data_IF_499727707153
#
_entry.id   IF_499727707153
#
_cell.length_a   1.000
_cell.length_b   1.000
_cell.length_c   1.000
_cell.angle_alpha   90.00
_cell.angle_beta   90.00
_cell.angle_gamma   90.00
#
_symmetry.space_group_name_H-M   'P 1'
#
loop_
_entity.id
_entity.type
_entity.pdbx_description
1 polymer ?
#
# COMPACT_ATOMS: atom_id res chain seq x y z
N UNK A 1 0.91 -17.61 -5.71
CA UNK A 1 0.26 -16.63 -4.51
C UNK A 1 -0.52 -15.67 -4.64
N UNK A 2 -1.83 -15.54 -3.95
CA UNK A 2 -3.30 -14.54 -4.12
C UNK A 2 -3.22 -13.51 -4.18
N UNK A 3 -1.88 -12.82 -3.58
CA UNK A 3 -1.58 -11.32 -3.84
C UNK A 3 -1.37 -10.68 -4.71
N UNK A 4 -0.81 -11.10 -5.59
CA UNK A 4 -0.23 -11.71 -7.35
C UNK A 4 -1.49 -11.06 -8.10
N UNK A 5 -2.57 -12.53 -8.29
CA UNK A 5 -3.75 -12.54 -9.05
C UNK A 5 -4.20 -11.35 -8.43
N UNK A 6 -4.91 -11.01 -7.38
CA UNK A 6 -5.82 -10.10 -6.51
C UNK A 6 -5.07 -8.80 -7.57
N UNK A 7 -3.96 -8.46 -7.20
CA UNK A 7 -2.89 -7.11 -7.76
C UNK A 7 -3.03 -7.02 -9.93
N UNK A 8 -2.89 -8.19 -9.92
CA UNK A 8 -3.28 -8.31 -12.23
C UNK A 8 -4.77 -7.97 -12.31
N UNK A 9 -6.11 -8.49 -11.06
CA UNK A 9 -6.94 -8.30 -11.50
C UNK A 9 -7.19 -6.96 -11.33
N UNK A 10 -6.88 -6.56 -10.19
CA UNK A 10 -7.29 -4.75 -9.97
C UNK A 10 -6.82 -3.97 -11.10
N UNK A 11 -5.47 -3.95 -11.63
CA UNK A 11 -4.31 -3.64 -12.73
C UNK A 11 -5.43 -3.39 -13.73
N UNK A 12 -5.94 -5.09 -13.95
CA UNK A 12 -6.75 -5.51 -15.60
C UNK A 12 -8.17 -4.38 -15.11
N UNK A 13 -8.45 -4.48 -14.04
CA UNK A 13 -10.16 -3.97 -13.78
C UNK A 13 -9.71 -2.28 -14.28
N UNK A 14 -8.70 -1.40 -13.57
CA UNK A 14 -8.68 -0.24 -14.23
C UNK A 14 -7.88 0.12 -15.32
N UNK A 15 -7.45 -0.95 -16.02
CA UNK A 15 -7.09 -0.80 -17.38
C UNK A 15 -8.27 -0.42 -18.42
N UNK A 16 -9.52 -1.33 -17.89
CA UNK A 16 -10.31 -1.99 -18.75
C UNK A 16 -11.65 -0.44 -18.50
N UNK A 17 -11.35 -0.20 -16.96
CA UNK A 17 -12.48 0.81 -16.88
C UNK A 17 -12.00 2.25 -17.01
N UNK A 18 -11.96 3.17 -17.82
CA UNK A 18 -11.36 4.69 -18.20
C UNK A 18 -11.91 5.54 -17.72
N UNK A 19 -13.54 5.30 -16.95
CA UNK A 19 -14.07 6.15 -15.93
C UNK A 19 -12.82 6.66 -14.79
N UNK A 20 -12.54 5.04 -14.21
CA UNK A 20 -11.33 5.41 -13.01
C UNK A 20 -10.18 6.12 -13.37
N UNK A 21 -9.79 5.90 -14.53
CA UNK A 21 -8.33 6.66 -15.22
C UNK A 21 -8.40 8.02 -14.99
N UNK A 22 -9.70 8.58 -15.09
CA UNK A 22 -9.86 9.97 -15.47
C UNK A 22 -9.38 10.96 -13.98
N UNK A 23 -9.98 10.40 -12.77
CA UNK A 23 -9.87 10.92 -11.50
C UNK A 23 -8.19 11.10 -11.11
N UNK A 24 -7.83 12.53 -10.77
CA UNK A 24 -6.48 12.61 -10.50
C UNK A 24 -5.82 11.84 -8.77
N UNK A 25 -6.93 11.52 -8.16
CA UNK A 25 -6.95 10.86 -6.86
C UNK A 25 -6.43 9.17 -7.16
N UNK A 26 -7.10 9.24 -8.24
CA UNK A 26 -6.58 7.52 -8.44
C UNK A 26 -5.65 7.11 -9.00
N UNK A 27 -4.36 7.94 -9.79
CA UNK A 27 -2.76 7.69 -10.10
C UNK A 27 -2.39 7.39 -8.90
N UNK A 28 -2.25 7.84 -7.88
CA UNK A 28 -1.72 7.68 -6.75
C UNK A 28 -1.87 6.05 -6.26
N UNK A 29 -3.16 5.85 -6.32
CA UNK A 29 -3.44 4.58 -5.67
C UNK A 29 -2.63 3.37 -6.96
N UNK A 30 -3.27 3.55 -8.32
CA UNK A 30 -2.43 3.14 -9.44
C UNK A 30 -1.21 2.91 -9.33
N UNK A 31 -0.15 4.03 -9.48
CA UNK A 31 1.35 3.96 -9.11
C UNK A 31 1.21 2.76 -7.87
N UNK A 32 1.15 3.28 -6.57
CA UNK A 32 1.13 2.28 -5.69
C UNK A 32 1.02 1.06 -5.54
N UNK A 33 0.22 0.57 -6.38
CA UNK A 33 -0.29 -1.00 -7.37
C UNK A 33 0.76 -1.16 -7.52
N UNK A 34 1.13 -1.03 -8.85
CA UNK A 34 2.25 -1.17 -9.76
C UNK A 34 3.48 -0.95 -9.43
N UNK A 35 3.87 0.00 -8.12
CA UNK A 35 5.15 -0.48 -7.63
C UNK A 35 5.48 -1.36 -6.76
N UNK A 36 4.16 -1.90 -6.10
CA UNK A 36 3.88 -3.10 -5.08
C UNK A 36 3.81 -4.13 -5.67
N UNK A 37 3.61 -4.44 -7.19
CA UNK A 37 3.29 -5.48 -8.21
C UNK A 37 5.23 -5.69 -9.08
N UNK A 38 5.17 -4.41 -8.85
CA UNK A 38 7.00 -5.29 -9.59
C UNK A 38 7.61 -5.09 -8.41
N UNK A 39 7.81 -5.18 -7.02
CA UNK A 39 8.24 -5.40 -5.98
C UNK A 39 8.17 -6.58 -5.86
N UNK A 40 6.71 -6.98 -5.83
CA UNK A 40 6.17 -8.04 -5.78
C UNK A 40 7.04 -9.78 -6.73
N UNK A 41 6.90 -8.67 -7.60
CA UNK A 41 7.20 -9.70 -8.89
C UNK A 41 8.89 -10.23 -9.24
N UNK A 42 9.71 -9.34 -8.66
CA UNK A 42 10.77 -8.86 -8.66
C UNK A 42 11.64 -9.86 -7.50
N UNK A 43 11.13 -9.41 -6.62
CA UNK A 43 11.82 -9.90 -5.15
C UNK A 43 11.13 -11.54 -5.07
N UNK A 44 10.25 -11.58 -4.90
CA UNK A 44 9.90 -12.71 -4.26
C UNK A 44 10.13 -13.66 -5.19
N UNK A 45 10.04 -14.28 -6.54
CA UNK A 45 10.68 -15.89 -7.14
C UNK A 45 12.63 -15.61 -7.22
N UNK A 46 13.15 -14.66 -6.62
CA UNK A 46 15.21 -14.61 -5.94
C UNK A 46 14.85 -15.23 -4.88
N UNK A 47 13.86 -14.95 -4.18
CA UNK A 47 13.69 -15.19 -2.80
C UNK A 47 13.52 -16.68 -2.63
N UNK A 48 12.57 -17.01 -3.12
CA UNK A 48 12.13 -18.47 -3.30
C UNK A 48 13.20 -19.27 -4.34
N UNK A 49 14.02 -18.88 -4.93
CA UNK A 49 15.12 -19.82 -5.44
C UNK A 49 16.06 -19.99 -4.67
N UNK A 50 16.07 -18.69 -3.83
CA UNK A 50 17.06 -19.30 -3.03
C UNK A 50 16.84 -19.60 -1.92
N UNK A 51 15.68 -19.73 -1.48
CA UNK A 51 15.53 -21.38 -0.21
C UNK A 51 14.74 -22.05 -0.89
N UNK A 52 14.88 -22.94 -1.97
CA UNK A 52 14.84 -23.77 -2.70
C UNK A 52 16.05 -24.32 -3.07
N UNK A 53 17.21 -24.00 -3.23
CA UNK A 53 18.96 -24.18 -3.99
C UNK A 53 19.71 -23.66 -2.87
N UNK A 54 19.26 -23.12 -1.91
CA UNK A 54 20.39 -22.51 -1.08
C UNK A 54 21.31 -21.65 -1.95
N UNK A 55 21.71 -21.33 -3.08
CA UNK A 55 22.58 -20.20 -3.42
C UNK A 55 21.71 -19.72 -4.42
N UNK A 56 22.41 -18.47 -5.11
CA UNK A 56 21.75 -17.28 -5.87
C UNK A 56 21.84 -17.80 -6.90
N UNK A 57 21.16 -18.07 -8.03
CA UNK A 57 21.17 -18.10 -9.45
C UNK A 57 20.61 -16.68 -10.10
N UNK A 58 21.01 -16.55 -11.17
CA UNK A 58 22.49 -16.51 -12.25
C UNK A 58 23.64 -16.62 -11.32
N UNK A 59 24.90 -17.21 -11.41
CA UNK A 59 26.20 -16.76 -10.93
C UNK A 59 27.10 -16.45 -11.85
N UNK A 60 26.27 -14.75 -11.92
CA UNK A 60 26.61 -14.19 -13.34
C UNK A 60 27.30 -12.82 -12.51
N UNK A 61 28.55 -12.57 -12.84
CA UNK A 61 29.56 -11.09 -11.77
C UNK A 61 28.98 -10.10 -12.01
N UNK A 62 28.08 -9.59 -13.62
CA UNK A 62 27.00 -8.99 -13.48
C UNK A 62 25.48 -8.63 -12.72
N UNK A 63 24.90 -9.80 -12.78
CA UNK A 63 24.06 -9.87 -11.49
C UNK A 63 24.36 -9.54 -9.77
N UNK A 64 25.69 -10.34 -9.81
CA UNK A 64 25.90 -9.64 -8.43
C UNK A 64 26.39 -8.41 -8.11
N UNK A 65 26.84 -7.57 -9.23
CA UNK A 65 26.95 -6.22 -8.96
C UNK A 65 25.67 -5.46 -8.77
N UNK A 66 25.30 -5.50 -10.03
CA UNK A 66 23.69 -5.12 -9.74
C UNK A 66 22.98 -5.41 -8.66
N UNK A 67 23.03 -6.32 -7.89
CA UNK A 67 21.83 -6.77 -6.86
C UNK A 67 23.08 -5.82 -5.77
N UNK A 68 23.89 -5.69 -5.54
CA UNK A 68 25.00 -4.86 -4.26
C UNK A 68 24.65 -3.73 -4.51
N UNK A 69 24.71 -3.01 -5.94
CA UNK A 69 23.96 -1.30 -6.25
C UNK A 69 22.65 -1.41 -5.91
N UNK A 70 21.60 -2.53 -5.80
CA UNK A 70 20.26 -2.60 -5.06
C UNK A 70 20.40 -2.54 -3.42
N UNK A 71 21.14 -3.49 -3.15
CA UNK A 71 21.20 -3.35 -1.93
C UNK A 71 21.73 -2.47 -1.03
N UNK A 72 22.61 -1.68 -1.43
CA UNK A 72 23.19 -0.39 -1.12
C UNK A 72 22.39 0.95 -1.07
N UNK A 73 21.21 0.85 -2.41
CA UNK A 73 20.43 1.77 -2.52
C UNK A 73 19.16 1.73 -1.61
N UNK A 74 18.91 0.20 -1.19
CA UNK A 74 17.93 -0.67 -0.23
C UNK A 74 18.57 -0.14 0.88
N UNK A 75 19.60 -0.01 1.46
CA UNK A 75 20.06 0.63 2.82
C UNK A 75 20.07 1.77 3.26
N UNK A 76 20.58 2.59 2.32
CA UNK A 76 20.35 3.95 2.40
C UNK A 76 18.74 4.68 1.97
N UNK A 77 18.20 3.50 1.19
CA UNK A 77 16.56 3.86 1.32
C UNK A 77 15.71 3.46 2.47
N UNK A 78 16.43 2.69 3.72
CA UNK A 78 16.41 2.18 4.95
C UNK A 78 15.80 3.37 6.09
N UNK A 79 17.39 3.54 6.11
CA UNK A 79 18.13 4.75 6.83
C UNK A 79 16.91 6.01 6.22
N UNK A 80 16.76 6.06 5.15
CA UNK A 80 16.44 7.47 4.93
C UNK A 80 14.80 7.68 4.66
N UNK A 81 14.29 6.27 4.23
CA UNK A 81 12.62 6.69 4.47
C UNK A 81 12.60 5.63 5.54
N UNK A 82 13.03 4.82 5.86
CA UNK A 82 12.50 3.83 7.32
C UNK A 82 12.54 5.10 8.52
N UNK A 83 13.31 5.59 8.53
CA UNK A 83 13.29 6.59 10.06
C UNK A 83 13.13 7.67 9.73
N UNK A 84 13.09 8.69 8.77
CA UNK A 84 12.86 10.05 8.06
C UNK A 84 11.09 9.86 8.13
N UNK A 85 11.15 9.03 7.21
CA UNK A 85 9.84 8.79 6.72
C UNK A 85 8.42 7.85 7.80
N UNK A 86 9.02 7.19 8.65
CA UNK A 86 8.28 6.37 10.03
C UNK A 86 7.60 7.41 10.86
N UNK A 87 8.67 8.79 11.13
CA UNK A 87 8.37 9.79 11.93
C UNK A 87 7.47 10.99 11.28
N UNK A 88 7.89 10.76 9.89
CA UNK A 88 6.90 12.13 9.27
C UNK A 88 5.88 11.71 8.94
N UNK A 89 5.52 10.77 8.92
CA UNK A 89 3.97 10.29 7.86
C UNK A 89 3.15 10.14 9.26
N UNK A 90 3.27 9.82 10.23
CA UNK A 90 1.88 9.79 10.76
C UNK A 90 1.86 11.20 11.74
N UNK A 91 2.82 11.95 11.57
CA UNK A 91 3.03 13.68 11.91
C UNK A 91 2.29 14.65 10.72
N UNK A 92 2.41 14.22 9.42
CA UNK A 92 2.08 14.89 8.21
C UNK A 92 0.97 14.22 8.66
N UNK A 93 0.05 13.15 8.47
CA UNK A 93 -1.18 12.34 8.86
C UNK A 93 -1.90 13.18 9.28
N UNK A 94 -1.66 13.14 10.93
CA UNK A 94 -2.51 14.02 11.94
C UNK A 94 -2.84 15.56 11.62
N UNK A 95 -1.52 16.16 10.99
CA UNK A 95 -1.78 17.28 10.98
C UNK A 95 -2.51 17.50 9.52
N UNK A 96 -2.66 16.92 8.48
CA UNK A 96 -3.86 17.19 7.86
C UNK A 96 -5.00 16.69 7.94
N UNK A 97 -5.15 15.54 9.02
CA UNK A 97 -6.62 14.98 9.29
C UNK A 97 -7.11 16.61 10.32
N UNK A 98 -6.24 16.89 11.01
CA UNK A 98 -6.69 17.98 11.72
C UNK A 98 -7.29 19.09 10.69
N UNK A 99 -5.97 20.12 9.72
CA UNK A 99 -6.68 20.81 8.93
C UNK A 99 -8.02 20.33 8.08
N UNK A 100 -8.12 19.07 7.53
CA UNK A 100 -9.45 18.72 7.14
C UNK A 100 -10.54 18.88 7.83
N UNK A 101 -10.67 18.37 9.24
CA UNK A 101 -11.17 18.36 10.53
C UNK A 101 -11.89 20.16 10.53
N UNK A 102 -10.97 20.95 10.37
CA UNK A 102 -11.03 22.30 11.20
C UNK A 102 -11.57 23.01 9.57
N UNK A 103 -11.11 22.39 8.62
CA UNK A 103 -11.60 23.03 7.14
C UNK A 103 -13.12 22.20 7.31
N UNK A 104 -13.64 21.16 7.64
CA UNK A 104 -15.07 21.11 7.40
C UNK A 104 -15.82 21.32 8.20
N UNK A 105 -15.66 21.51 9.60
CA UNK A 105 -16.44 22.70 9.99
C UNK A 105 -16.80 23.91 9.38
N UNK A 106 -15.89 24.49 8.75
CA UNK A 106 -15.82 25.79 8.22
C UNK A 106 -16.62 25.78 6.70
N UNK A 107 -16.68 24.50 5.75
CA UNK A 107 -17.63 24.44 4.90
C UNK A 107 -18.57 23.75 4.86
N UNK A 108 -19.81 23.89 4.69
CA UNK A 108 -20.91 23.18 4.18
C UNK A 108 -21.41 22.33 2.86
N UNK A 109 -20.06 22.24 2.42
CA UNK A 109 -20.13 21.12 1.19
C UNK A 109 -19.89 19.92 0.88
N UNK A 110 -21.01 18.84 2.05
CA UNK A 110 -21.45 17.44 2.12
C UNK A 110 -20.76 16.79 1.23
N UNK A 111 -20.67 16.79 -0.56
CA UNK A 111 -20.42 15.78 -1.37
C UNK A 111 -19.08 15.63 -1.27
N UNK A 112 -17.91 16.82 -1.46
CA UNK A 112 -16.52 16.61 -1.54
C UNK A 112 -16.22 16.03 -0.34
N UNK A 113 -16.42 16.15 0.75
CA UNK A 113 -16.09 15.57 2.40
C UNK A 113 -15.71 13.95 1.66
N UNK A 114 -16.87 13.28 1.11
CA UNK A 114 -17.36 12.14 1.54
C UNK A 114 -15.79 11.32 0.32
N UNK A 115 -15.31 12.12 -0.41
CA UNK A 115 -14.08 11.78 -1.16
C UNK A 115 -12.74 11.88 -0.72
N UNK A 116 -12.79 13.11 0.03
CA UNK A 116 -11.43 13.33 1.07
C UNK A 116 -11.54 12.21 2.01
N UNK A 117 -11.77 11.85 2.84
CA UNK A 117 -12.32 10.81 3.69
C UNK A 117 -11.59 9.97 3.40
N UNK A 118 -12.09 9.29 2.41
CA UNK A 118 -11.48 7.96 2.34
C UNK A 118 -10.23 8.07 1.78
N UNK A 119 -9.52 8.83 1.14
CA UNK A 119 -7.95 8.94 0.53
C UNK A 119 -7.06 9.12 2.38
N UNK A 120 -7.92 10.05 3.15
CA UNK A 120 -7.37 9.89 4.39
C UNK A 120 -7.11 8.52 5.24
N UNK A 121 -8.58 7.92 5.18
CA UNK A 121 -8.67 7.08 6.18
C UNK A 121 -7.63 5.89 5.35
N UNK A 122 -7.66 5.81 4.02
CA UNK A 122 -6.75 4.67 2.98
C UNK A 122 -5.34 5.14 3.72
N UNK A 123 -4.73 6.19 3.70
CA UNK A 123 -3.55 6.80 3.62
C UNK A 123 -2.72 6.42 5.73
N UNK A 124 -3.91 6.71 6.35
CA UNK A 124 -3.81 6.40 7.75
C UNK A 124 -3.56 4.47 7.85
N UNK A 125 -4.38 4.22 7.52
CA UNK A 125 -4.06 2.49 7.71
C UNK A 125 -2.83 1.83 6.94
N UNK A 126 -2.36 2.97 5.51
CA UNK A 126 -1.79 2.12 5.38
C UNK A 126 0.11 2.68 6.39
N UNK A 127 -0.27 4.23 6.73
CA UNK A 127 0.71 4.43 7.48
C UNK A 127 0.96 3.55 8.81
N UNK A 128 -0.53 3.32 9.46
CA UNK A 128 -0.38 2.46 10.85
C UNK A 128 0.44 1.00 10.12
N UNK A 129 -0.46 0.39 9.52
CA UNK A 129 0.53 -1.05 8.57
C UNK A 129 1.96 -1.17 8.68
N UNK A 130 2.49 -0.07 7.99
CA UNK A 130 3.53 0.02 7.77
C UNK A 130 4.69 0.20 9.02
N UNK A 131 4.14 1.24 10.29
CA UNK A 131 4.52 1.51 11.14
C UNK A 131 4.82 0.20 12.07
N UNK A 132 3.72 -0.76 12.27
CA UNK A 132 3.10 -1.82 12.98
C UNK A 132 4.42 -2.81 12.47
N UNK A 133 4.88 -2.94 11.53
CA UNK A 133 5.93 -4.74 10.55
C UNK A 133 7.26 -3.56 10.44
N UNK A 134 7.40 -2.30 10.11
CA UNK A 134 8.87 -1.74 9.90
C UNK A 134 9.39 -0.92 11.54
N UNK A 135 8.36 -0.88 12.27
CA UNK A 135 9.27 -0.49 13.88
C UNK A 135 9.54 -1.39 14.17
N UNK A 136 9.54 -2.65 14.42
CA UNK A 136 10.20 -3.51 15.15
C UNK A 136 11.92 -4.35 14.50
N UNK A 137 11.34 -3.55 13.27
CA UNK A 137 13.28 -3.67 12.10
C UNK A 137 13.72 -2.77 12.14
N UNK A 138 13.22 -1.86 13.11
CA UNK A 138 13.93 -0.44 13.08
C UNK A 138 14.63 -0.69 14.35
N UNK A 139 13.44 -0.59 15.38
CA UNK A 139 14.30 -0.60 16.77
C UNK A 139 15.61 -2.19 16.90
N UNK A 140 15.46 -2.94 16.35
CA UNK A 140 16.36 -3.60 16.55
C UNK A 140 17.19 -4.05 15.66
N UNK A 141 17.36 -3.43 14.16
CA UNK A 141 18.50 -2.75 13.20
C UNK A 141 19.15 -1.77 14.31
N UNK A 142 19.07 -0.91 15.18
CA UNK A 142 19.55 0.44 15.82
C UNK A 142 20.26 -0.20 17.14
N UNK A 143 19.44 -1.38 17.48
CA UNK A 143 20.32 -1.59 18.62
C UNK A 143 21.67 -2.57 18.24
N UNK A 144 21.41 -3.49 17.43
CA UNK A 144 22.38 -4.39 16.36
C UNK A 144 23.63 -3.15 16.14
N UNK A 145 23.34 -2.46 15.58
CA UNK A 145 24.25 -0.98 14.89
C UNK A 145 25.00 -0.21 16.16
N UNK A 146 24.45 0.12 17.22
CA UNK A 146 24.98 0.79 18.25
C UNK A 146 25.57 0.54 19.34
N UNK A 147 24.77 -0.83 19.46
CA UNK A 147 25.29 -1.69 20.95
C UNK A 147 25.62 -2.84 20.80
N UNK A 148 24.96 -4.11 20.51
CA UNK A 148 25.13 -5.27 20.16
C UNK A 148 25.43 -5.90 18.86
N UNK A 149 26.23 -6.22 18.21
CA UNK A 149 25.66 -6.54 16.72
C UNK A 149 25.57 -8.21 17.26
N UNK A 150 24.91 -8.72 17.65
CA UNK A 150 24.79 -10.10 17.88
C UNK A 150 23.71 -9.86 18.73
N UNK A 151 22.79 -9.24 18.68
CA UNK A 151 21.76 -9.00 19.57
C UNK A 151 20.46 -9.66 18.72
N UNK A 152 19.95 -10.75 19.32
CA UNK A 152 18.56 -11.33 18.94
C UNK A 152 18.91 -11.76 17.01
N UNK A 153 20.36 -11.96 16.59
CA UNK A 153 20.46 -12.56 14.99
C UNK A 153 19.85 -13.38 14.36
N UNK A 154 19.56 -14.54 15.41
CA UNK A 154 18.41 -15.72 14.51
C UNK A 154 17.09 -14.95 14.45
N UNK A 155 16.33 -14.55 15.56
CA UNK A 155 15.39 -13.40 15.25
C UNK A 155 14.90 -13.00 13.99
N UNK A 156 15.94 -11.96 14.43
CA UNK A 156 16.15 -11.14 13.13
C UNK A 156 16.19 -11.58 11.47
N UNK A 157 17.16 -12.61 11.25
CA UNK A 157 17.06 -13.17 10.09
C UNK A 157 16.38 -13.92 10.13
N UNK A 158 15.34 -14.92 10.28
CA UNK A 158 14.43 -16.31 10.16
C UNK A 158 13.16 -15.38 10.39
N UNK A 159 12.98 -14.35 11.24
CA UNK A 159 11.14 -13.50 11.31
C UNK A 159 11.31 -12.01 10.90
N UNK A 160 12.08 -11.14 11.82
CA UNK A 160 12.17 -9.90 11.16
C UNK A 160 12.15 -9.35 9.97
N UNK A 161 13.46 -9.46 9.46
CA UNK A 161 13.92 -9.72 7.94
C UNK A 161 12.61 -9.95 6.80
N UNK A 162 11.63 -10.91 7.42
CA UNK A 162 10.31 -11.48 6.26
C UNK A 162 9.50 -10.76 6.33
N UNK A 163 9.04 -9.78 7.85
CA UNK A 163 8.35 -8.92 8.47
C UNK A 163 7.24 -7.92 7.11
N UNK A 164 8.44 -7.52 6.33
CA UNK A 164 8.04 -6.61 5.86
C UNK A 164 7.46 -6.76 4.25
N UNK A 165 7.80 -8.06 3.89
CA UNK A 165 6.64 -8.64 2.95
C UNK A 165 5.95 -8.73 2.96
N UNK A 166 5.19 -8.84 4.54
CA UNK A 166 3.25 -8.91 4.97
C UNK A 166 2.94 -7.65 4.35
N UNK A 167 3.82 -6.41 4.49
CA UNK A 167 2.87 -5.15 4.39
C UNK A 167 2.61 -4.92 2.42
N UNK A 168 3.65 -5.68 2.09
CA UNK A 168 3.30 -5.30 0.61
C UNK A 168 2.31 -6.21 0.03
N UNK A 169 2.28 -7.28 0.85
CA UNK A 169 1.13 -8.96 0.57
C UNK A 169 -0.27 -8.22 1.30
N UNK A 170 -0.10 -7.01 1.82
CA UNK A 170 -1.58 -7.12 3.13
C UNK A 170 -1.91 -5.33 2.17
N UNK A 171 -1.24 -4.52 1.15
CA UNK A 171 -1.06 -3.32 0.56
C UNK A 171 -2.61 -3.86 -0.15
N UNK A 172 -2.62 -4.59 -1.17
CA UNK A 172 -3.74 -4.69 -1.87
C UNK A 172 -5.21 -5.33 -1.40
N UNK A 173 -4.78 -5.90 -0.25
CA UNK A 173 -6.23 -6.02 0.21
C UNK A 173 -6.70 -4.65 1.21
N UNK A 174 -6.13 -3.91 1.37
CA UNK A 174 -5.98 -2.66 2.25
C UNK A 174 -6.72 -1.58 1.08
N UNK A 175 -5.86 -1.60 -0.20
CA UNK A 175 -6.63 -0.49 -1.19
C UNK A 175 -8.39 -1.24 -1.41
N UNK A 176 -8.65 -2.52 -1.38
CA UNK A 176 -9.72 -2.94 -1.88
C UNK A 176 -10.98 -2.83 -1.16
N UNK A 177 -10.75 -2.77 0.36
CA UNK A 177 -11.53 -2.27 1.56
C UNK A 177 -11.31 -1.07 1.66
N UNK A 178 -10.60 0.08 1.24
CA UNK A 178 -10.69 1.55 0.81
C UNK A 178 -11.38 2.14 0.00
N UNK A 179 -11.65 0.62 -1.60
CA UNK A 179 -12.25 1.36 -2.50
C UNK A 179 -13.94 0.50 -2.70
N UNK A 180 -14.85 1.33 -1.88
CA UNK A 180 -16.28 0.73 -1.51
C UNK A 180 -16.62 1.05 -3.11
N UNK A 181 -16.41 1.84 -4.10
CA UNK A 181 -16.70 2.09 -5.66
C UNK A 181 -16.86 0.44 -6.09
N UNK A 182 -15.89 -0.30 -5.84
CA UNK A 182 -15.63 -1.33 -6.38
C UNK A 182 -16.55 -2.17 -5.85
N UNK A 183 -17.45 -2.41 -4.87
CA UNK A 183 -18.47 -3.42 -4.27
C UNK A 183 -19.82 -2.50 -5.16
N UNK A 184 -20.04 -3.86 -5.89
CA UNK A 184 -21.61 -4.04 -7.22
C UNK A 184 -22.49 -2.79 -6.10
N UNK A 185 -22.91 -1.56 -6.02
CA UNK A 185 -23.79 -1.57 -5.39
C UNK A 185 -25.35 -2.16 -5.86
N UNK A 186 -25.67 -3.11 -4.89
CA UNK A 186 -26.65 -3.42 -4.91
C UNK A 186 -28.19 -2.78 -4.58
N UNK A 187 -27.67 -1.38 -4.22
CA UNK A 187 -28.95 -0.39 -4.46
C UNK A 187 -29.32 0.35 -4.89
N UNK A 188 -27.99 0.26 -6.22
CA UNK A 188 -28.47 1.45 -7.71
C UNK A 188 -30.03 0.54 -8.33
N UNK A 189 -29.78 -0.30 -8.39
CA UNK A 189 -30.93 -1.03 -8.71
C UNK A 189 -31.96 -0.82 -8.19
N UNK A 190 -32.17 -0.56 -6.53
CA UNK A 190 -33.48 -0.12 -6.09
C UNK A 190 -34.04 1.40 -6.19
N UNK A 191 -33.01 2.40 -6.88
CA UNK A 191 -33.25 4.00 -6.67
C UNK A 191 -32.89 3.88 -8.12
N UNK A 192 -33.37 2.97 -9.14
CA UNK A 192 -33.68 3.21 -10.24
C UNK A 192 -34.49 3.23 -10.88
N UNK A 193 -35.34 1.60 -9.46
CA UNK A 193 -36.96 1.54 -9.89
C UNK A 193 -37.42 2.40 -9.60
N UNK A 194 -37.07 3.01 -8.20
CA UNK A 194 -38.04 4.25 -7.44
C UNK A 194 -38.32 5.07 -8.50
N UNK A 195 -36.95 5.49 -8.81
CA UNK A 195 -36.59 7.24 -10.24
C UNK A 195 -37.79 6.57 -11.13
N UNK A 196 -38.09 5.08 -11.71
CA UNK A 196 -39.20 4.99 -12.93
C UNK A 196 -40.41 4.89 -12.45
N UNK A 197 -40.76 4.26 -11.04
CA UNK A 197 -41.79 4.71 -10.36
C UNK A 197 -42.47 5.95 -10.47
N UNK A 198 -41.42 6.73 -9.98
CA UNK A 198 -42.00 8.22 -9.21
C UNK A 198 -42.30 8.92 -10.73
N UNK A 199 -41.89 8.67 -12.12
CA UNK A 199 -41.89 9.11 -13.50
C UNK A 199 -43.20 8.74 -13.70
N UNK A 200 -43.76 7.46 -12.98
CA UNK A 200 -45.11 6.63 -14.35
C UNK A 200 -46.25 7.32 -13.10
N UNK A 201 -46.40 7.86 -12.24
CA UNK A 201 -47.35 8.65 -11.49
C UNK A 201 -47.51 10.22 -11.93
N UNK A 202 -46.53 10.81 -12.08
CA UNK A 202 -46.27 12.18 -12.74
C UNK A 202 -47.56 12.37 -13.98
N UNK A 203 -47.63 11.15 -14.62
CA UNK A 203 -47.88 11.36 -16.24
C UNK A 203 -49.92 11.22 -16.17
N UNK A 204 -50.77 10.93 -14.76
CA UNK A 204 -51.92 10.62 -14.53
C UNK A 204 -52.16 11.79 -13.80
#
# INVERSE_FOLDING_TARGET
MPSILISIYILYKFIVDRQFCSHINNHSIIAMIIISFIDTTTELPITLQYLRVGYVQPDAKTFCLFWICVTWLSTFDWITNVLLLSVSIPFASKSLLARVLFRAKKMKRILTWRSTRKLTLQLMVISILYLLFWFPLAVVSIIRICFIPTFMFEVFYYYLYYTPYFVQLLMPFVCIVCLPEIWPKKNRIANISLFTQNRAQTRL
#
